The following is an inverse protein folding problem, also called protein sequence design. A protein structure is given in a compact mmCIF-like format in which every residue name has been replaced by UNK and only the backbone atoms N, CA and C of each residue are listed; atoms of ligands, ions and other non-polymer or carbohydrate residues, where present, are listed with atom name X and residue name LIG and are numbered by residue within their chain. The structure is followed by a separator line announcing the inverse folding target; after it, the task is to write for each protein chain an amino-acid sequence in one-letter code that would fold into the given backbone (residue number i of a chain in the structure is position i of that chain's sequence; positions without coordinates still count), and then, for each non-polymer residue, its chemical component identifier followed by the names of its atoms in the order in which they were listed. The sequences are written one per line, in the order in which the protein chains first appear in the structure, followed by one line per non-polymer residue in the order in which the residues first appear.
data_IF_113982237319
#
_entry.id   IF_113982237319
#
_cell.length_a   1.000
_cell.length_b   1.000
_cell.length_c   1.000
_cell.angle_alpha   90.00
_cell.angle_beta   90.00
_cell.angle_gamma   90.00
#
_symmetry.space_group_name_H-M   'P 1'
#
loop_
_entity.id
_entity.type
_entity.pdbx_description
1 polymer ?
#
# COMPACT_ATOMS: atom_id res chain seq x y z
N UNK A 1 -11.48 27.15 -7.88
CA UNK A 1 -11.67 28.22 -6.35
C UNK A 1 -12.56 27.07 -5.53
N UNK A 2 -12.04 26.83 -4.21
CA UNK A 2 -12.74 26.34 -2.74
C UNK A 2 -12.98 27.41 -2.03
N UNK A 3 -14.13 28.05 -2.25
CA UNK A 3 -14.33 29.54 -1.13
C UNK A 3 -14.36 29.06 0.29
N UNK A 4 -14.67 27.91 0.94
CA UNK A 4 -14.41 27.42 1.99
C UNK A 4 -12.79 27.29 2.49
N UNK A 5 -11.49 27.51 1.88
CA UNK A 5 -10.38 27.75 2.25
C UNK A 5 -10.21 28.76 2.62
N UNK A 6 -9.84 29.57 4.12
CA UNK A 6 -9.70 30.36 4.71
C UNK A 6 -8.15 30.64 4.49
N UNK A 7 -7.58 29.70 4.67
CA UNK A 7 -5.98 29.68 4.59
C UNK A 7 -4.76 28.40 3.95
N UNK A 8 -4.23 29.00 3.24
CA UNK A 8 -3.40 28.03 2.64
C UNK A 8 -1.71 28.47 3.23
N UNK A 9 -1.43 27.02 3.76
CA UNK A 9 -0.21 26.77 4.27
C UNK A 9 1.18 26.72 3.23
N UNK A 10 1.75 27.69 2.58
CA UNK A 10 3.12 27.31 1.55
C UNK A 10 4.31 27.05 1.83
N UNK A 11 4.77 26.04 1.59
CA UNK A 11 6.12 25.58 1.60
C UNK A 11 7.19 25.91 0.55
N UNK A 12 8.25 26.83 0.41
CA UNK A 12 8.66 27.22 -0.43
C UNK A 12 9.91 26.40 -0.41
N UNK A 13 9.74 25.25 -1.63
CA UNK A 13 10.77 24.00 -2.22
C UNK A 13 11.81 24.49 -2.62
N UNK A 14 11.60 25.21 -3.75
CA UNK A 14 12.48 25.89 -4.96
C UNK A 14 12.36 26.99 -4.81
N UNK A 15 12.98 28.17 -5.26
CA UNK A 15 13.70 29.15 -5.62
C UNK A 15 12.93 29.94 -6.42
N UNK A 16 11.09 29.42 -6.20
CA UNK A 16 10.38 29.88 -7.28
C UNK A 16 9.67 31.29 -6.78
N UNK A 17 9.77 32.56 -7.39
CA UNK A 17 8.62 33.09 -7.43
C UNK A 17 7.27 33.35 -7.34
N UNK A 18 7.04 32.98 -6.02
CA UNK A 18 5.33 32.31 -5.47
C UNK A 18 4.53 33.61 -5.51
N UNK A 19 3.47 33.84 -6.04
CA UNK A 19 2.26 35.43 -6.35
C UNK A 19 1.91 34.43 -4.57
N UNK A 20 1.55 35.32 -3.48
CA UNK A 20 1.06 35.00 -2.41
C UNK A 20 -0.31 35.61 -2.75
N UNK A 21 -1.41 34.90 -2.65
CA UNK A 21 -2.66 35.68 -2.21
C UNK A 21 -2.71 36.67 -0.27
N UNK A 22 -2.58 37.83 -0.51
CA UNK A 22 -2.26 38.59 0.39
C UNK A 22 -3.84 38.25 1.79
N UNK A 23 -3.52 37.47 2.63
CA UNK A 23 -4.48 37.48 3.89
C UNK A 23 -5.56 35.97 3.96
N UNK A 24 -4.84 35.09 2.71
CA UNK A 24 -5.31 33.97 2.65
C UNK A 24 -3.74 32.86 2.68
N UNK A 25 -3.08 33.16 1.90
CA UNK A 25 -1.69 32.30 1.76
C UNK A 25 -0.46 32.62 2.86
N UNK A 26 -0.32 31.51 3.78
CA UNK A 26 1.13 31.96 5.19
C UNK A 26 2.06 30.83 4.65
N UNK A 27 3.28 31.77 4.95
CA UNK A 27 4.24 30.88 4.59
C UNK A 27 4.39 30.12 5.72
N UNK A 28 4.56 28.96 5.52
CA UNK A 28 4.60 27.82 6.91
C UNK A 28 6.00 27.65 7.39
N UNK A 29 7.16 27.98 6.79
CA UNK A 29 8.25 28.01 7.57
C UNK A 29 7.61 29.51 8.92
N UNK A 30 7.26 30.31 8.65
CA UNK A 30 7.13 31.58 9.40
C UNK A 30 5.98 31.34 10.53
N UNK A 31 5.69 30.24 10.12
CA UNK A 31 4.12 29.67 11.43
C UNK A 31 4.93 28.83 12.14
N UNK A 32 5.92 27.65 11.48
CA UNK A 32 6.72 26.75 12.25
C UNK A 32 7.60 27.29 13.57
N UNK A 33 8.03 28.63 13.04
CA UNK A 33 9.28 29.42 13.99
C UNK A 33 8.57 30.10 15.28
N UNK A 34 7.37 29.87 15.15
CA UNK A 34 6.37 30.67 16.71
C UNK A 34 5.84 29.10 16.80
N UNK A 35 5.06 28.26 16.23
CA UNK A 35 4.58 27.48 16.70
C UNK A 35 4.75 26.43 17.76
N UNK A 36 4.29 25.89 19.21
CA UNK A 36 4.35 25.08 19.74
C UNK A 36 5.33 23.55 19.48
N UNK A 37 6.38 23.36 19.84
CA UNK A 37 7.29 22.21 20.03
C UNK A 37 6.28 20.87 20.48
N UNK A 38 5.16 21.09 21.50
CA UNK A 38 4.78 20.42 22.29
C UNK A 38 2.95 20.57 21.51
N UNK A 39 2.99 19.35 20.87
CA UNK A 39 1.26 18.81 20.66
C UNK A 39 0.54 17.65 21.37
N UNK A 40 0.05 17.97 22.32
CA UNK A 40 -0.91 16.59 22.58
C UNK A 40 -1.58 15.57 22.03
N UNK A 41 -1.71 14.33 21.96
CA UNK A 41 -2.72 13.51 20.96
C UNK A 41 -3.83 13.68 21.61
N UNK A 42 -4.95 13.84 20.38
CA UNK A 42 -6.70 13.95 20.38
C UNK A 42 -6.59 12.78 20.99
N UNK A 43 -7.94 12.30 21.86
CA UNK A 43 -8.35 10.91 22.52
C UNK A 43 -9.46 11.39 21.76
N UNK A 44 -9.08 9.81 20.47
CA UNK A 44 -10.41 9.05 19.78
C UNK A 44 -10.48 7.97 20.26
N UNK A 45 -11.99 8.21 20.26
CA UNK A 45 -12.83 6.50 19.87
C UNK A 45 -12.21 5.51 18.59
N UNK A 46 -12.42 4.31 18.87
CA UNK A 46 -11.97 3.30 18.09
C UNK A 46 -12.89 3.43 16.33
N UNK A 47 -13.87 4.11 17.06
CA UNK A 47 -14.63 4.18 15.48
C UNK A 47 -14.86 5.47 14.62
N UNK A 48 -13.69 5.86 15.52
CA UNK A 48 -13.82 7.85 15.22
C UNK A 48 -13.00 7.60 13.74
N UNK A 49 -13.22 8.43 12.77
CA UNK A 49 -12.88 8.47 11.33
C UNK A 49 -11.22 8.99 11.41
N UNK A 50 -10.42 8.24 10.75
CA UNK A 50 -9.15 8.41 10.93
C UNK A 50 -9.11 9.35 9.70
N UNK A 51 -8.98 9.48 8.46
CA UNK A 51 -9.36 9.58 7.45
C UNK A 51 -9.93 9.30 6.01
N UNK A 52 -10.65 10.21 5.11
CA UNK A 52 -11.19 10.37 4.15
C UNK A 52 -10.01 10.06 2.94
N UNK A 53 -9.98 9.16 2.34
CA UNK A 53 -8.92 8.98 1.22
C UNK A 53 -10.32 8.78 -0.76
N UNK A 54 -10.20 9.65 -1.26
CA UNK A 54 -10.98 9.29 -2.47
C UNK A 54 -10.23 8.69 -3.84
N UNK A 55 -10.86 7.51 -3.96
CA UNK A 55 -10.56 6.90 -5.24
C UNK A 55 -11.40 7.08 -6.43
N UNK A 56 -11.20 6.80 -7.16
CA UNK A 56 -11.87 6.51 -8.68
C UNK A 56 -12.74 5.59 -8.78
N UNK A 57 -14.37 6.32 -9.04
CA UNK A 57 -15.14 5.39 -9.23
C UNK A 57 -15.33 4.60 -10.49
N UNK A 58 -16.01 3.29 -10.26
CA UNK A 58 -16.56 3.09 -11.83
C UNK A 58 -17.82 3.38 -12.23
N UNK A 59 -17.90 4.25 -11.57
CA UNK A 59 -19.44 5.39 -12.65
C UNK A 59 -18.86 6.42 -12.77
N UNK A 60 -17.78 6.82 -12.32
CA UNK A 60 -17.33 7.95 -13.01
C UNK A 60 -16.69 9.43 -11.77
N UNK A 61 -17.91 9.22 -10.65
CA UNK A 61 -17.86 10.11 -9.61
C UNK A 61 -16.75 9.65 -8.52
N UNK A 62 -15.95 10.06 -7.72
CA UNK A 62 -14.97 9.91 -6.50
C UNK A 62 -15.73 9.20 -5.36
N UNK A 63 -15.38 8.10 -4.89
CA UNK A 63 -15.81 7.98 -3.70
C UNK A 63 -14.56 7.83 -2.84
N UNK A 64 -15.02 8.77 -1.48
CA UNK A 64 -14.16 8.95 -0.43
C UNK A 64 -14.34 8.13 0.51
N UNK A 65 -13.43 6.87 0.72
CA UNK A 65 -13.64 5.91 1.39
C UNK A 65 -12.83 6.61 3.12
N UNK A 66 -13.74 6.17 4.02
CA UNK A 66 -13.53 6.21 5.20
C UNK A 66 -13.30 5.21 6.22
N UNK A 67 -12.08 5.20 6.55
CA UNK A 67 -11.42 4.36 7.31
C UNK A 67 -11.50 5.22 9.66
N UNK A 68 -11.73 3.83 9.60
CA UNK A 68 -12.21 4.67 10.99
C UNK A 68 -10.75 3.97 12.06
N UNK A 69 -10.10 4.77 13.30
CA UNK A 69 -8.93 4.83 13.72
C UNK A 69 -8.19 3.52 14.04
N UNK A 70 -9.18 3.13 15.25
CA UNK A 70 -8.51 1.81 15.99
C UNK A 70 -8.21 0.59 14.84
N UNK A 71 -9.66 0.39 14.32
CA UNK A 71 -9.38 -0.60 13.16
C UNK A 71 -8.38 -0.75 11.83
N UNK A 72 -8.28 0.34 11.29
CA UNK A 72 -7.27 0.43 10.42
C UNK A 72 -5.96 0.53 10.57
N UNK A 73 -5.91 1.12 12.45
CA UNK A 73 -4.01 1.10 12.57
C UNK A 73 -3.70 -0.42 13.16
N UNK A 74 -5.07 -1.00 13.74
CA UNK A 74 -3.90 -2.44 14.28
C UNK A 74 -4.11 -3.28 12.99
N UNK A 75 -5.07 -3.36 11.98
CA UNK A 75 -4.74 -4.06 10.91
C UNK A 75 -3.46 -3.54 10.06
N UNK A 76 -3.24 -2.54 9.73
CA UNK A 76 -1.78 -2.22 9.23
C UNK A 76 -0.70 -2.22 10.30
N UNK A 77 -0.48 -2.32 11.18
CA UNK A 77 0.20 -2.53 12.05
C UNK A 77 0.28 -4.09 12.10
N UNK A 78 -0.09 -4.58 12.10
CA UNK A 78 -0.11 -6.53 12.51
C UNK A 78 0.26 -6.84 10.94
N UNK A 79 -0.03 -6.55 9.85
CA UNK A 79 -0.11 -6.60 8.58
C UNK A 79 1.78 -5.93 8.15
N UNK A 80 1.68 -5.15 8.19
CA UNK A 80 3.23 -4.19 7.93
C UNK A 80 4.41 -5.45 8.82
N UNK A 81 4.49 -5.41 10.02
CA UNK A 81 4.91 -6.63 11.04
C UNK A 81 5.12 -7.90 10.47
N UNK A 82 4.53 -8.80 9.91
CA UNK A 82 4.16 -9.65 9.40
C UNK A 82 4.23 -10.26 7.87
N UNK A 83 3.83 -9.48 7.31
CA UNK A 83 4.66 -9.25 5.73
C UNK A 83 5.84 -8.77 5.37
N UNK A 84 6.59 -7.81 6.34
CA UNK A 84 7.93 -7.32 6.17
C UNK A 84 8.72 -8.11 6.82
N UNK A 85 8.44 -8.90 7.69
CA UNK A 85 8.95 -9.38 8.59
C UNK A 85 9.99 -7.94 9.87
N UNK A 86 9.51 -7.31 9.78
CA UNK A 86 10.37 -6.09 10.47
C UNK A 86 10.72 -6.20 11.70
N UNK A 87 12.06 -5.85 12.08
CA UNK A 87 12.74 -6.29 13.25
C UNK A 87 13.08 -4.67 13.62
N UNK A 88 13.61 -4.65 15.42
CA UNK A 88 14.13 -3.34 15.60
C UNK A 88 15.41 -3.22 14.90
N UNK A 89 15.69 -2.12 14.24
CA UNK A 89 16.36 -1.54 13.63
C UNK A 89 16.95 -1.60 12.13
N UNK A 90 15.75 -2.26 11.96
CA UNK A 90 15.77 -2.41 9.91
C UNK A 90 15.36 -0.94 9.25
N UNK A 91 15.85 -0.82 8.36
CA UNK A 91 15.29 0.32 7.83
C UNK A 91 14.19 -0.21 6.47
N UNK A 92 12.96 0.25 6.81
CA UNK A 92 11.86 -0.07 5.57
C UNK A 92 11.79 1.10 4.28
N UNK A 93 11.76 0.66 3.04
CA UNK A 93 11.78 1.91 2.56
C UNK A 93 10.09 1.13 1.15
N UNK A 94 9.32 2.14 1.38
CA UNK A 94 8.23 1.98 0.42
C UNK A 94 7.98 3.30 -0.60
N UNK A 95 8.28 2.81 -2.16
CA UNK A 95 8.36 3.96 -3.29
C UNK A 95 6.85 4.55 -3.52
N UNK A 96 5.79 3.95 -2.70
CA UNK A 96 4.66 4.47 -3.18
C UNK A 96 4.44 6.01 -2.55
N UNK A 97 3.71 6.73 -3.83
CA UNK A 97 3.20 7.90 -3.37
C UNK A 97 2.77 8.15 -2.00
N UNK A 98 2.42 9.46 -1.21
CA UNK A 98 2.07 9.21 -0.09
C UNK A 98 0.57 9.66 -0.38
N UNK A 99 -0.03 9.88 -1.29
CA UNK A 99 -1.30 10.29 -1.69
C UNK A 99 -2.17 8.94 -2.05
N UNK A 100 -1.54 8.16 -1.86
CA UNK A 100 -2.00 6.74 -2.43
C UNK A 100 -2.35 6.11 -1.19
N UNK A 101 -3.48 5.21 -0.83
CA UNK A 101 -3.34 4.21 0.35
C UNK A 101 -2.36 3.43 0.50
N UNK A 102 -1.59 2.99 -0.28
CA UNK A 102 -0.56 2.57 -0.27
C UNK A 102 0.81 3.30 0.68
N UNK A 103 0.78 4.42 0.36
CA UNK A 103 1.23 5.15 1.19
C UNK A 103 0.63 5.63 2.68
N UNK A 104 -0.31 5.72 2.96
CA UNK A 104 -0.90 5.78 3.93
C UNK A 104 -0.81 4.33 5.12
N UNK A 105 -0.89 3.56 4.18
CA UNK A 105 -0.89 1.87 5.19
C UNK A 105 0.75 1.69 5.30
N UNK A 106 1.37 1.70 4.47
CA UNK A 106 2.86 1.50 4.75
C UNK A 106 4.00 2.40 4.14
N UNK A 107 3.31 3.88 4.73
CA UNK A 107 4.66 4.94 4.60
C UNK A 107 4.69 5.47 6.39
N UNK A 108 3.24 5.12 6.53
CA UNK A 108 3.02 5.85 8.07
C UNK A 108 2.38 4.91 8.55
N UNK A 109 1.17 4.67 8.64
CA UNK A 109 0.60 4.22 9.83
C UNK A 109 0.89 2.61 9.92
N UNK A 110 1.43 2.06 9.49
CA UNK A 110 2.36 0.54 9.98
C UNK A 110 3.43 0.53 9.99
N UNK A 111 4.09 1.03 9.46
CA UNK A 111 5.77 1.47 9.94
C UNK A 111 5.67 2.14 11.33
N UNK A 112 4.97 3.22 11.30
CA UNK A 112 5.12 3.77 12.23
C UNK A 112 4.38 3.53 13.86
N UNK A 113 3.40 2.59 13.64
CA UNK A 113 3.28 1.97 14.68
C UNK A 113 3.92 0.88 15.54
N UNK A 114 5.10 0.19 14.80
CA UNK A 114 5.78 -0.80 14.14
C UNK A 114 6.85 0.15 15.23
N UNK A 115 7.04 1.05 16.13
CA UNK A 115 8.43 2.13 16.01
C UNK A 115 9.22 1.86 14.76
N UNK A 116 9.23 1.74 12.98
CA UNK A 116 9.92 1.22 12.14
C UNK A 116 10.54 2.89 11.86
N UNK A 117 12.33 2.26 11.42
CA UNK A 117 12.72 3.50 10.74
C UNK A 117 12.06 3.57 9.22
N UNK A 118 10.79 4.54 8.65
CA UNK A 118 10.72 4.17 7.43
C UNK A 118 11.41 5.53 6.31
N UNK A 119 11.96 4.90 5.33
CA UNK A 119 12.60 5.72 4.76
C UNK A 119 11.96 6.59 3.73
N UNK A 120 11.13 7.81 3.48
CA UNK A 120 10.61 8.98 2.74
C UNK A 120 11.72 9.20 1.21
N UNK A 121 11.10 8.79 0.03
CA UNK A 121 12.33 9.48 -0.88
C UNK A 121 11.40 10.38 -1.47
N UNK A 122 11.83 11.61 -1.76
CA UNK A 122 11.20 12.86 -2.47
C UNK A 122 12.48 12.84 -4.20
N UNK A 123 11.83 11.85 -5.10
CA UNK A 123 12.30 11.87 -6.72
C UNK A 123 11.86 10.86 -7.45
N UNK A 124 12.22 10.26 -8.28
CA UNK A 124 12.19 9.50 -9.23
C UNK A 124 13.01 8.29 -9.77
N UNK A 125 13.38 7.22 -9.92
CA UNK A 125 13.68 6.07 -10.06
C UNK A 125 14.92 6.04 -11.05
N UNK A 126 14.93 7.11 -12.15
CA UNK A 126 15.30 7.55 -13.07
C UNK A 126 16.63 8.35 -12.91
N UNK A 127 16.41 9.60 -11.97
CA UNK A 127 17.15 10.73 -11.91
C UNK A 127 18.17 10.46 -10.76
N UNK A 128 19.27 10.74 -10.64
CA UNK A 128 20.05 10.91 -11.76
C UNK A 128 20.15 10.23 -12.83
N UNK A 129 20.33 8.90 -12.44
CA UNK A 129 20.03 7.72 -13.52
C UNK A 129 19.39 6.58 -13.10
N UNK A 130 19.08 5.42 -13.24
CA UNK A 130 18.45 4.42 -13.00
C UNK A 130 19.13 3.54 -12.01
N UNK A 131 20.51 3.83 -11.67
CA UNK A 131 21.44 3.57 -10.50
C UNK A 131 20.18 3.88 -8.80
N UNK A 132 19.50 5.26 -9.28
CA UNK A 132 19.13 5.37 -8.25
C UNK A 132 18.12 4.89 -6.87
N UNK A 133 17.60 4.03 -7.00
CA UNK A 133 16.94 2.79 -6.24
C UNK A 133 17.72 2.53 -5.67
N UNK A 134 18.94 1.51 -6.20
CA UNK A 134 20.09 1.20 -5.27
C UNK A 134 21.02 1.44 -4.74
N UNK A 135 21.34 3.05 -4.76
CA UNK A 135 22.47 4.14 -4.11
C UNK A 135 21.50 4.56 -3.08
N UNK A 136 20.36 3.95 -3.18
CA UNK A 136 19.07 4.39 -1.94
C UNK A 136 19.32 3.63 -0.73
N UNK A 137 19.30 2.18 -1.38
CA UNK A 137 19.81 0.80 -0.27
C UNK A 137 20.88 0.33 0.31
N UNK A 138 21.74 0.89 -1.13
CA UNK A 138 23.18 0.74 0.03
C UNK A 138 23.58 1.98 0.82
N UNK A 139 23.22 2.84 0.60
CA UNK A 139 23.45 4.24 1.14
C UNK A 139 22.97 4.18 2.73
N UNK A 140 21.51 3.74 3.07
CA UNK A 140 20.39 3.67 3.89
C UNK A 140 20.59 2.08 4.48
N UNK A 141 21.26 1.25 3.96
CA UNK A 141 20.91 -0.15 4.22
C UNK A 141 19.79 -0.91 4.23
N UNK A 142 18.94 -0.32 3.83
CA UNK A 142 17.42 -0.52 3.83
C UNK A 142 16.80 -2.08 4.11
N UNK A 143 16.35 -2.54 4.31
CA UNK A 143 16.29 -4.27 4.83
C UNK A 143 14.38 -4.75 3.73
N UNK A 144 14.03 -4.11 4.01
CA UNK A 144 12.61 -4.78 3.50
C UNK A 144 12.17 -3.23 2.26
N UNK A 145 12.11 -4.07 1.20
CA UNK A 145 11.92 -2.64 -0.20
C UNK A 145 10.35 -2.95 -0.82
N UNK A 146 9.70 -2.02 -0.71
CA UNK A 146 8.17 -2.23 -1.36
C UNK A 146 7.94 -1.45 -2.38
N UNK A 147 7.61 -1.63 -3.66
CA UNK A 147 7.49 -1.14 -4.77
C UNK A 147 6.40 -1.65 -5.53
N UNK A 148 6.44 -0.89 -6.49
CA UNK A 148 5.22 -1.16 -7.83
C UNK A 148 6.14 -2.05 -8.92
N UNK A 149 5.46 -3.33 -9.62
CA UNK A 149 5.32 -3.86 -10.33
C UNK A 149 6.13 -2.76 -12.05
N UNK A 150 5.56 -1.68 -12.14
CA UNK A 150 6.08 -0.90 -13.00
C UNK A 150 7.12 0.09 -12.60
N UNK A 151 7.71 0.03 -11.70
CA UNK A 151 8.84 0.68 -11.54
C UNK A 151 9.72 -0.91 -11.66
N UNK A 152 9.39 -2.23 -11.19
CA UNK A 152 10.66 -2.92 -11.44
C UNK A 152 10.70 -3.21 -13.19
N UNK A 153 9.70 -3.37 -13.66
CA UNK A 153 9.52 -3.69 -15.53
C UNK A 153 10.68 -2.17 -15.83
N UNK A 154 10.37 -1.07 -15.14
CA UNK A 154 11.28 0.11 -16.08
C UNK A 154 12.70 0.20 -15.66
N UNK A 155 13.03 -0.63 -14.55
CA UNK A 155 14.38 -0.55 -14.03
C UNK A 155 15.03 -2.04 -14.59
N UNK A 156 14.48 -2.83 -14.88
CA UNK A 156 14.88 -4.22 -15.29
C UNK A 156 15.09 -4.06 -16.92
N UNK A 157 14.75 -3.22 -17.83
CA UNK A 157 14.79 -2.27 -18.82
C UNK A 157 16.29 -2.11 -19.42
N UNK A 158 16.35 -1.50 -18.34
CA UNK A 158 18.30 -0.62 -18.16
C UNK A 158 19.45 -1.37 -17.77
N UNK A 159 19.14 -2.87 -18.17
CA UNK A 159 20.12 -4.02 -17.48
C UNK A 159 20.85 -4.03 -16.66
N UNK A 160 21.75 -5.15 -16.33
CA UNK A 160 22.10 -5.43 -15.30
C UNK A 160 23.32 -4.18 -14.28
N UNK A 161 24.03 -3.03 -15.20
CA UNK A 161 25.28 -2.53 -14.59
C UNK A 161 24.54 -1.60 -13.38
N UNK A 162 23.56 -1.14 -13.52
CA UNK A 162 22.77 -0.18 -12.11
C UNK A 162 22.80 -1.56 -10.99
N UNK A 163 22.20 -2.46 -10.82
CA UNK A 163 22.52 -3.35 -9.85
C UNK A 163 23.30 -3.93 -9.66
N UNK A 164 24.59 -3.92 -10.66
CA UNK A 164 25.92 -4.75 -9.96
C UNK A 164 26.26 -3.68 -9.16
N UNK A 165 26.18 -2.62 -9.42
CA UNK A 165 27.27 -1.25 -9.38
C UNK A 165 26.93 -1.22 -7.56
N UNK A 166 25.84 -1.52 -6.68
CA UNK A 166 25.34 -1.29 -5.61
C UNK A 166 25.40 -2.37 -4.80
N UNK A 167 25.82 -2.36 -3.76
CA UNK A 167 25.74 -3.44 -2.14
C UNK A 167 23.92 -3.59 -1.97
N UNK A 168 23.36 -4.42 -2.41
CA UNK A 168 21.74 -4.74 -2.04
C UNK A 168 22.00 -5.96 -0.79
N UNK A 169 23.00 -6.31 -0.74
CA UNK A 169 22.82 -7.51 0.78
C UNK A 169 22.02 -7.50 2.01
N UNK A 170 21.86 -5.65 2.25
CA UNK A 170 21.17 -5.48 3.36
C UNK A 170 19.56 -5.67 3.15
N UNK A 171 19.03 -6.08 1.79
CA UNK A 171 17.87 -6.59 1.67
C UNK A 171 17.41 -7.94 2.42
N UNK A 172 16.34 -7.92 3.15
CA UNK A 172 15.69 -9.41 3.62
C UNK A 172 14.64 -9.88 3.19
N UNK A 173 13.84 -8.91 2.70
CA UNK A 173 12.08 -8.76 1.95
C UNK A 173 12.10 -7.66 1.11
N UNK A 174 11.59 -8.29 -0.12
CA UNK A 174 10.55 -7.69 -1.55
C UNK A 174 9.67 -7.60 -1.43
N UNK A 175 9.11 -6.39 -1.77
CA UNK A 175 7.65 -6.44 -2.47
C UNK A 175 7.07 -5.62 -3.22
N UNK A 176 5.59 -6.47 -3.61
CA UNK A 176 5.05 -5.57 -4.97
C UNK A 176 3.61 -5.44 -4.65
N UNK A 177 3.25 -4.15 -5.18
CA UNK A 177 2.16 -3.40 -4.83
C UNK A 177 1.07 -2.50 -5.93
N UNK A 178 -0.11 -2.55 -5.81
CA UNK A 178 -0.77 -1.69 -7.30
C UNK A 178 -0.68 -2.23 -8.41
N UNK A 179 -0.26 -3.33 -8.74
CA UNK A 179 -1.09 -4.51 -9.86
C UNK A 179 -0.48 -5.51 -9.96
N UNK A 180 -0.95 -6.66 -10.92
CA UNK A 180 -0.08 -7.87 -10.97
C UNK A 180 1.19 -7.80 -11.26
N UNK A 181 2.44 -8.44 -11.07
CA UNK A 181 3.01 -8.87 -11.37
C UNK A 181 3.92 -9.32 -12.54
N UNK A 182 4.24 -9.76 -13.93
CA UNK A 182 4.49 -10.45 -14.78
C UNK A 182 5.43 -11.07 -14.47
N UNK A 183 5.89 -12.31 -14.53
CA UNK A 183 6.88 -13.73 -14.48
C UNK A 183 8.02 -12.83 -14.30
N UNK A 184 8.50 -12.70 -16.14
CA UNK A 184 9.84 -11.97 -16.47
C UNK A 184 10.03 -11.19 -15.04
N UNK A 185 9.30 -10.43 -14.89
CA UNK A 185 9.70 -9.03 -14.36
C UNK A 185 9.98 -9.55 -12.50
N UNK A 186 9.08 -10.58 -12.20
CA UNK A 186 8.98 -11.25 -10.74
C UNK A 186 10.52 -12.10 -10.61
N UNK A 187 11.28 -12.52 -11.70
CA UNK A 187 12.39 -13.78 -11.45
C UNK A 187 13.45 -12.73 -11.44
N UNK A 188 13.48 -11.66 -12.39
CA UNK A 188 14.23 -10.51 -12.50
C UNK A 188 14.28 -9.78 -11.58
N UNK A 189 13.84 -9.47 -10.49
CA UNK A 189 13.53 -8.99 -9.15
C UNK A 189 14.01 -9.68 -7.96
N UNK A 190 13.47 -11.54 -8.59
CA UNK A 190 14.34 -12.13 -7.29
C UNK A 190 15.77 -12.44 -7.68
N UNK A 191 16.07 -12.53 -9.01
CA UNK A 191 18.00 -12.83 -9.24
C UNK A 191 18.35 -11.45 -8.89
N UNK A 192 18.32 -10.66 -9.80
CA UNK A 192 19.20 -9.41 -9.36
C UNK A 192 19.27 -8.64 -8.39
N UNK A 193 17.78 -8.66 -7.56
CA UNK A 193 17.53 -8.21 -6.63
C UNK A 193 18.05 -8.66 -5.47
N UNK A 194 16.63 -9.63 -5.30
CA UNK A 194 16.46 -10.47 -4.15
C UNK A 194 17.88 -11.35 -4.01
N UNK A 195 18.54 -11.88 -5.40
CA UNK A 195 19.47 -12.84 -4.66
C UNK A 195 19.11 -14.20 -4.44
N UNK A 196 18.21 -14.37 -4.85
CA UNK A 196 17.17 -15.62 -4.37
C UNK A 196 17.03 -16.01 -2.59
N UNK A 197 17.71 -14.79 -2.19
CA UNK A 197 17.76 -14.77 -0.44
C UNK A 197 16.56 -14.07 0.30
N UNK A 198 15.96 -12.96 -1.04
CA UNK A 198 15.26 -12.20 0.07
C UNK A 198 13.41 -12.59 -0.56
N UNK A 199 12.83 -13.18 0.37
CA UNK A 199 11.61 -13.55 -0.81
C UNK A 199 10.57 -12.56 -1.39
N UNK A 200 9.71 -12.51 -2.18
CA UNK A 200 9.25 -11.44 -2.80
C UNK A 200 7.93 -11.93 -2.10
N UNK A 201 7.15 -10.68 -1.76
CA UNK A 201 5.72 -10.95 -0.87
C UNK A 201 4.75 -10.27 -2.32
N UNK A 202 4.62 -10.85 -3.09
CA UNK A 202 3.20 -10.19 -4.00
C UNK A 202 1.91 -9.52 -3.28
N UNK A 203 1.66 -8.53 -3.06
CA UNK A 203 0.73 -8.25 -2.18
C UNK A 203 -0.84 -7.85 -3.08
N UNK A 204 -1.90 -8.62 -2.66
CA UNK A 204 -3.27 -8.16 -3.21
C UNK A 204 -4.07 -7.51 -1.69
N UNK A 205 -4.46 -6.29 -2.35
CA UNK A 205 -5.19 -5.81 -1.31
C UNK A 205 -5.73 -4.19 -2.22
N UNK A 206 -6.92 -3.44 -1.75
CA UNK A 206 -7.49 -2.22 -2.11
C UNK A 206 -7.38 -0.80 -0.96
N UNK A 207 -8.04 0.22 -1.58
CA UNK A 207 -8.17 1.23 -0.62
C UNK A 207 -9.07 0.67 0.06
N UNK A 208 -10.36 0.55 0.18
CA UNK A 208 -11.43 -0.56 0.66
C UNK A 208 -10.69 -1.04 2.02
N UNK A 209 -9.92 -2.05 1.64
CA UNK A 209 -9.50 -3.21 3.10
C UNK A 209 -8.43 -2.34 3.47
N UNK A 210 -7.95 -1.45 3.26
CA UNK A 210 -6.71 -0.72 4.22
C UNK A 210 -6.21 -1.42 4.59
N UNK A 211 -5.39 -2.43 4.28
CA UNK A 211 -4.12 -3.24 4.36
C UNK A 211 -4.72 -4.48 3.69
N UNK A 212 -3.33 -5.12 3.82
CA UNK A 212 -2.84 -6.79 3.05
C UNK A 212 -3.68 -7.73 3.11
N UNK A 213 -4.80 -8.47 2.36
CA UNK A 213 -5.41 -9.19 2.80
C UNK A 213 -5.10 -10.63 1.83
N UNK A 214 -3.83 -10.82 0.80
CA UNK A 214 -3.77 -12.40 0.16
C UNK A 214 -2.50 -11.56 0.02
N UNK A 215 -1.10 -12.33 0.24
CA UNK A 215 0.72 -12.36 0.22
C UNK A 215 1.11 -13.61 1.18
N UNK A 216 1.95 -14.05 0.39
CA UNK A 216 2.80 -14.61 0.78
C UNK A 216 3.53 -14.20 2.63
N UNK A 217 3.81 -15.30 3.14
CA UNK A 217 4.19 -14.81 4.96
C UNK A 217 5.60 -15.60 4.22
N UNK A 218 6.49 -14.18 4.13
CA UNK A 218 8.37 -14.71 4.05
C UNK A 218 8.79 -15.94 5.10
N UNK A 219 9.39 -16.51 4.70
CA UNK A 219 9.77 -18.32 4.73
C UNK A 219 9.02 -19.08 5.65
N UNK A 220 7.55 -18.67 5.59
CA UNK A 220 6.40 -19.38 5.91
C UNK A 220 5.76 -20.31 4.46
N UNK A 221 5.29 -19.35 3.60
CA UNK A 221 4.78 -19.55 2.39
C UNK A 221 6.04 -19.64 1.35
N UNK A 222 5.86 -20.60 0.52
CA UNK A 222 6.62 -20.63 -0.77
C UNK A 222 5.81 -19.63 -1.76
N UNK A 223 6.64 -18.63 -2.42
CA UNK A 223 6.69 -17.79 -3.35
C UNK A 223 6.66 -18.19 -4.97
N UNK A 224 5.22 -18.27 -5.57
CA UNK A 224 4.97 -18.54 -6.68
C UNK A 224 4.84 -17.15 -7.54
N UNK A 225 5.74 -17.42 -8.37
CA UNK A 225 5.57 -16.23 -9.76
C UNK A 225 4.00 -15.40 -10.19
N UNK A 226 4.02 -14.12 -9.99
CA UNK A 226 2.66 -14.06 -10.97
C UNK A 226 1.46 -14.15 -9.01
N UNK A 227 1.64 -14.39 -8.33
CA UNK A 227 0.54 -15.01 -7.31
C UNK A 227 0.86 -14.34 -6.05
N UNK A 228 -0.50 -13.68 -5.78
CA UNK A 228 -0.17 -12.74 -4.26
C UNK A 228 -1.00 -14.48 -3.02
N UNK A 229 -0.43 -15.41 -3.26
CA UNK A 229 -0.78 -17.14 -2.84
C UNK A 229 -1.99 -17.06 -1.62
N UNK A 230 -1.45 -16.65 -0.90
CA UNK A 230 -2.66 -17.26 0.37
C UNK A 230 -3.25 -15.85 1.27
N UNK A 231 -4.64 -16.27 1.48
CA UNK A 231 -5.18 -15.29 1.90
C UNK A 231 -4.32 -15.20 3.90
N UNK A 232 -4.01 -13.48 4.09
CA UNK A 232 -3.64 -13.10 5.37
C UNK A 232 -4.31 -14.27 6.70
N UNK A 233 -3.64 -14.31 7.83
CA UNK A 233 -4.56 -14.86 8.63
C UNK A 233 -5.52 -14.11 9.05
N UNK A 234 -7.04 -14.48 9.28
CA UNK A 234 -8.09 -13.90 9.35
C UNK A 234 -8.46 -13.44 8.55
N UNK A 235 -8.74 -13.67 7.23
CA UNK A 235 -9.30 -13.25 5.79
C UNK A 235 -9.57 -14.71 5.16
N UNK A 236 -10.92 -14.48 5.10
CA UNK A 236 -11.69 -15.77 4.40
C UNK A 236 -11.85 -15.13 2.80
N UNK A 237 -11.31 -15.38 2.22
CA UNK A 237 -11.71 -15.04 0.30
C UNK A 237 -12.95 -16.31 -0.16
N UNK A 238 -13.84 -16.16 -0.77
CA UNK A 238 -14.48 -16.56 -1.86
C UNK A 238 -14.72 -16.75 -3.18
N UNK A 239 -14.16 -17.38 -3.83
CA UNK A 239 -14.57 -17.23 -5.53
C UNK A 239 -16.27 -17.48 -5.65
N UNK A 240 -16.66 -16.90 -6.23
CA UNK A 240 -18.44 -16.50 -6.64
C UNK A 240 -18.90 -17.06 -7.93
N UNK A 241 -19.81 -17.79 -8.62
CA UNK A 241 -19.90 -17.84 -9.88
C UNK A 241 -21.07 -16.64 -10.23
N UNK A 242 -21.27 -16.96 -11.50
CA UNK A 242 -22.38 -15.85 -12.58
C UNK A 242 -23.53 -16.04 -11.56
N UNK A 243 -24.08 -17.14 -11.13
CA UNK A 243 -25.50 -17.43 -10.01
C UNK A 243 -25.06 -16.89 -8.71
N UNK A 244 -24.08 -16.69 -8.30
CA UNK A 244 -23.69 -16.02 -6.82
C UNK A 244 -24.01 -17.45 -6.14
N UNK A 245 -23.48 -18.64 -6.38
CA UNK A 245 -22.91 -19.78 -5.82
C UNK A 245 -21.22 -19.57 -5.38
N UNK A 246 -20.76 -19.92 -4.25
CA UNK A 246 -19.31 -20.35 -4.12
C UNK A 246 -18.73 -21.14 -4.79
N UNK A 247 -17.60 -21.32 -5.24
CA UNK A 247 -17.01 -22.23 -6.11
C UNK A 247 -15.74 -23.20 -5.35
N UNK A 248 -15.95 -24.06 -4.73
CA UNK A 248 -15.54 -24.79 -3.79
C UNK A 248 -14.28 -25.87 -4.65
N UNK A 249 -13.35 -26.04 -4.21
CA UNK A 249 -11.91 -26.47 -4.41
C UNK A 249 -11.09 -25.58 -5.09
N UNK A 250 -10.03 -26.49 -6.05
CA UNK A 250 -8.80 -25.75 -6.52
C UNK A 250 -8.76 -25.55 -7.95
N UNK A 251 -8.11 -25.23 -8.26
CA UNK A 251 -8.17 -25.03 -10.34
C UNK A 251 -8.99 -24.14 -10.52
N UNK A 252 -9.68 -23.00 -10.27
CA UNK A 252 -10.99 -22.65 -10.25
C UNK A 252 -11.28 -21.53 -10.66
N UNK A 253 -11.96 -20.36 -11.30
CA UNK A 253 -11.83 -19.01 -11.50
C UNK A 253 -12.82 -18.13 -11.07
N UNK A 254 -13.35 -17.13 -10.14
CA UNK A 254 -14.66 -16.48 -10.20
C UNK A 254 -14.72 -14.82 -9.67
N UNK A 255 -15.63 -14.53 -9.27
CA UNK A 255 -15.19 -13.03 -8.82
C UNK A 255 -15.49 -13.53 -7.17
N UNK A 256 -13.86 -12.61 -6.80
CA UNK A 256 -13.34 -12.45 -5.31
C UNK A 256 -14.60 -11.59 -4.41
N UNK A 257 -14.87 -12.49 -3.50
CA UNK A 257 -15.47 -11.87 -2.36
C UNK A 257 -14.64 -12.47 -0.80
N UNK A 258 -14.86 -11.56 0.24
CA UNK A 258 -14.50 -12.19 1.25
C UNK A 258 -15.88 -12.11 2.51
N UNK A 259 -15.41 -13.10 3.21
CA UNK A 259 -17.13 -13.94 3.22
C UNK A 259 -16.89 -12.78 5.16
N UNK A 260 -16.11 -12.73 5.49
CA UNK A 260 -16.24 -11.90 7.12
C UNK A 260 -15.33 -10.36 6.78
N UNK A 261 -15.75 -9.52 7.96
CA UNK A 261 -15.21 -8.44 7.98
C UNK A 261 -13.77 -8.48 8.67
N UNK A 262 -12.74 -7.52 8.32
CA UNK A 262 -11.57 -7.12 9.29
C UNK A 262 -11.28 -6.11 9.99
N UNK A 263 -10.92 -5.57 10.38
CA UNK A 263 -10.47 -4.53 11.56
C UNK A 263 -10.42 -3.16 10.41
N UNK A 264 -9.31 -3.38 9.71
CA UNK A 264 -9.34 -2.04 8.46
C UNK A 264 -10.18 -2.01 7.08
N UNK A 265 -11.56 -2.54 7.21
CA UNK A 265 -12.29 -2.11 6.50
C UNK A 265 -12.76 -1.30 6.08
N UNK A 266 -13.50 -0.68 5.07
CA UNK A 266 -13.43 0.81 4.91
C UNK A 266 -14.93 1.05 6.00
N UNK A 267 -15.54 2.00 6.65
CA UNK A 267 -16.76 2.17 7.53
C UNK A 267 -18.28 2.77 6.15
N UNK A 268 -17.15 3.36 5.34
CA UNK A 268 -18.48 4.16 4.38
C UNK A 268 -17.55 4.56 3.30
N UNK A 269 -18.78 5.04 1.99
CA UNK A 269 -18.19 6.38 1.19
C UNK A 269 -18.97 7.78 1.79
N UNK A 270 -18.34 8.43 2.36
CA UNK A 270 -18.05 9.71 2.54
C UNK A 270 -19.31 10.58 2.29
N UNK A 271 -20.67 11.08 3.03
CA UNK A 271 -21.80 11.34 2.53
C UNK A 271 -22.55 10.50 1.71
N UNK A 272 -22.28 9.31 1.81
CA UNK A 272 -23.46 8.54 1.16
C UNK A 272 -23.32 6.76 0.83
N UNK A 273 -23.09 6.57 2.67
CA UNK A 273 -23.52 4.85 3.01
C UNK A 273 -24.35 4.28 2.09
N UNK A 274 -25.48 4.80 1.46
CA UNK A 274 -26.74 3.66 0.31
C UNK A 274 -25.50 3.56 -0.76
N UNK A 275 -24.46 4.33 -0.93
CA UNK A 275 -23.44 3.22 -2.62
C UNK A 275 -22.35 2.68 -2.15
N UNK A 276 -22.06 3.09 -0.84
CA UNK A 276 -21.61 2.24 -0.15
C UNK A 276 -21.80 0.44 -0.44
N UNK A 277 -22.90 0.30 0.30
CA UNK A 277 -23.53 -0.78 0.31
C UNK A 277 -24.14 -1.43 -0.81
N UNK A 278 -24.16 -0.97 -1.79
CA UNK A 278 -24.89 -1.03 -3.36
C UNK A 278 -23.37 -1.52 -4.40
N UNK A 279 -22.06 -0.65 -3.79
CA UNK A 279 -21.28 -1.52 -4.23
C UNK A 279 -20.52 -2.37 -3.69
N UNK A 280 -20.54 -2.98 -2.55
CA UNK A 280 -19.50 -4.02 -2.03
C UNK A 280 -20.42 -4.96 -1.85
N UNK A 281 -21.76 -4.57 -1.27
CA UNK A 281 -22.84 -5.66 -0.27
C UNK A 281 -23.95 -6.02 -1.00
N UNK A 282 -24.16 -5.55 -2.27
CA UNK A 282 -25.29 -5.64 -3.02
C UNK A 282 -25.55 -6.92 -4.09
N UNK A 283 -24.42 -7.43 -4.35
CA UNK A 283 -23.74 -8.60 -5.94
C UNK A 283 -23.99 -9.97 -5.23
N UNK A 284 -23.51 -10.10 -3.80
CA UNK A 284 -23.35 -11.61 -3.13
C UNK A 284 -23.81 -11.14 -1.65
N UNK A 285 -25.35 -11.91 -1.20
CA UNK A 285 -25.48 -11.40 0.28
C UNK A 285 -24.41 -11.68 1.20
N UNK A 286 -24.03 -11.25 2.55
CA UNK A 286 -23.34 -11.09 3.29
C UNK A 286 -21.91 -11.05 3.32
N UNK A 287 -21.14 -10.79 2.14
CA UNK A 287 -20.34 -11.14 1.60
C UNK A 287 -19.23 -9.69 1.30
N UNK A 288 -18.52 -9.09 0.95
CA UNK A 288 -17.95 -8.31 1.18
C UNK A 288 -17.03 -8.04 -0.45
N UNK A 289 -17.96 -7.86 -1.81
CA UNK A 289 -17.60 -7.78 -3.24
C UNK A 289 -16.22 -7.02 -3.52
N UNK A 290 -15.17 -7.31 -4.34
CA UNK A 290 -13.91 -6.96 -4.27
C UNK A 290 -14.00 -5.73 -5.44
N UNK A 291 -14.51 -6.00 -6.44
CA UNK A 291 -14.86 -6.26 -8.01
C UNK A 291 -13.79 -6.58 -8.92
N UNK A 292 -13.07 -7.68 -8.14
CA UNK A 292 -11.84 -8.07 -8.97
C UNK A 292 -12.40 -9.38 -9.13
N UNK A 293 -11.57 -10.00 -10.15
CA UNK A 293 -11.72 -11.73 -10.30
C UNK A 293 -10.56 -12.08 -9.60
N UNK A 294 -10.58 -13.40 -9.48
CA UNK A 294 -9.36 -13.69 -9.06
C UNK A 294 -9.53 -15.96 -9.21
N UNK A 295 -7.81 -16.25 -9.79
CA UNK A 295 -8.30 -17.34 -10.06
C UNK A 295 -7.60 -18.24 -8.47
N UNK A 296 -7.75 -19.59 -8.41
CA UNK A 296 -7.16 -19.86 -7.09
C UNK A 296 -6.87 -21.64 -7.81
N UNK A 297 -5.64 -21.75 -8.01
CA UNK A 297 -4.92 -23.05 -8.36
C UNK A 297 -4.79 -24.42 -7.50
N UNK A 298 -3.98 -25.22 -8.07
CA UNK A 298 -3.96 -26.54 -7.65
C UNK A 298 -3.68 -26.84 -6.28
N UNK A 299 -2.73 -25.66 -5.43
CA UNK A 299 -2.54 -26.03 -4.45
C UNK A 299 -3.04 -25.19 -3.19
N UNK A 300 -4.07 -24.25 -3.79
CA UNK A 300 -4.73 -22.91 -2.87
C UNK A 300 -4.25 -21.72 -3.31
N UNK A 301 -3.45 -21.36 -3.84
CA UNK A 301 -2.64 -20.38 -4.27
C UNK A 301 -3.20 -19.37 -5.14
N UNK A 302 -4.01 -17.89 -4.88
CA UNK A 302 -4.65 -16.86 -5.64
C UNK A 302 -4.06 -15.70 -6.41
N UNK A 303 -4.08 -15.66 -7.40
CA UNK A 303 -3.96 -14.85 -8.74
C UNK A 303 -5.04 -13.69 -8.76
#
# INVERSE_FOLDING_TARGET
SCPCVENVLVKKRINSNLELTQGRDLLLDDLLSVASEVCEAELMDAEDPLFILYTSGSTGKPKGMVHSTAGYMVFTAYTFKNVFQYKENDVYWCTADIGWITGHSYIVYGPLLNGATTLMFEGVPSYPDFGRFWQIVEKYKVNQFYTAPTAIRALAKEGLEYTETYDLSSLKVLGTVGAPINEEAWHWYDDNIGKRKSPIVDTWWQTETGGVMITPIPFATPTKPTYATLPFPGIQPALMDKNGDEILGNQVDGKLCIKYPWPSIARTIWGNHQRYKETYFSAFEDMYFTGDGALRDEVGYYR
#
